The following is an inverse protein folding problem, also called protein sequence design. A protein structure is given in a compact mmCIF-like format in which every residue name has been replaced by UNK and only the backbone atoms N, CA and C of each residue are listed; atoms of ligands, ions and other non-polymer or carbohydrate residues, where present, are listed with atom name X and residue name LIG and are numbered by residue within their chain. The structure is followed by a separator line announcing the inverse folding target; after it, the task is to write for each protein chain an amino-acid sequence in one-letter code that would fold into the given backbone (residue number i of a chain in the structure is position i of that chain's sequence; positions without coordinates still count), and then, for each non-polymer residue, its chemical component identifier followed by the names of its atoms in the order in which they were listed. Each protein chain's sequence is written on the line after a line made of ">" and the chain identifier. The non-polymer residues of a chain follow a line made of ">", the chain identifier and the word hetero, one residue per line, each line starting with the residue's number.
data_IF_885660553031
#
_entry.id   IF_885660553031
#
_cell.length_a   1.000
_cell.length_b   1.000
_cell.length_c   1.000
_cell.angle_alpha   90.00
_cell.angle_beta   90.00
_cell.angle_gamma   90.00
#
_symmetry.space_group_name_H-M   'P 1'
#
loop_
_entity.id
_entity.type
_entity.pdbx_description
1 polymer ?
#
# COMPACT_ATOMS: atom_id res chain seq x y z
N UNK A 1 -17.50 -19.52 15.78
CA UNK A 1 -17.38 -19.85 15.49
C UNK A 1 -17.29 -18.75 14.25
N UNK A 2 -16.09 -18.48 13.60
CA UNK A 2 -15.62 -17.78 12.34
C UNK A 2 -17.21 -17.98 10.98
N UNK A 3 -17.89 -17.04 10.88
CA UNK A 3 -18.60 -16.87 9.78
C UNK A 3 -17.82 -17.34 8.27
N UNK A 4 -18.57 -18.16 7.76
CA UNK A 4 -18.30 -18.08 6.25
C UNK A 4 -18.06 -16.77 5.45
N UNK A 5 -18.53 -15.68 6.10
CA UNK A 5 -18.69 -14.32 5.55
C UNK A 5 -17.25 -13.36 5.87
N UNK A 6 -16.41 -13.74 6.73
CA UNK A 6 -15.48 -12.58 7.13
C UNK A 6 -14.11 -12.23 5.91
N UNK A 7 -14.15 -13.10 5.01
CA UNK A 7 -13.43 -12.86 3.96
C UNK A 7 -13.59 -12.18 3.04
N UNK A 8 -12.84 -11.48 2.25
CA UNK A 8 -12.50 -10.43 0.90
C UNK A 8 -13.72 -10.70 -0.36
N UNK A 9 -14.44 -10.30 -0.70
CA UNK A 9 -15.32 -10.53 -1.71
C UNK A 9 -15.92 -9.33 -2.69
N UNK A 10 -16.28 -9.69 -3.71
CA UNK A 10 -17.16 -8.73 -4.77
C UNK A 10 -16.01 -7.81 -4.98
N UNK A 11 -14.61 -7.76 -5.24
CA UNK A 11 -13.63 -7.14 -5.84
C UNK A 11 -13.58 -6.56 -7.21
N UNK A 12 -13.29 -5.15 -7.25
CA UNK A 12 -13.33 -4.27 -8.52
C UNK A 12 -11.97 -2.96 -7.91
N UNK A 13 -11.97 -3.01 -9.33
CA UNK A 13 -10.77 -1.78 -9.73
C UNK A 13 -11.65 -0.56 -9.91
N UNK A 14 -11.27 0.18 -9.17
CA UNK A 14 -11.81 1.30 -9.36
C UNK A 14 -11.12 2.57 -10.24
N UNK A 15 -9.91 2.72 -9.65
CA UNK A 15 -9.14 4.11 -10.23
C UNK A 15 -7.71 3.50 -10.25
N UNK A 16 -6.87 4.05 -10.77
CA UNK A 16 -5.60 4.15 -10.67
C UNK A 16 -4.63 5.94 -10.85
N UNK A 17 -3.22 5.92 -10.26
CA UNK A 17 -2.85 7.06 -10.90
C UNK A 17 -1.38 7.08 -10.27
N UNK A 18 -0.56 7.44 -11.10
CA UNK A 18 0.23 8.05 -10.95
C UNK A 18 0.96 9.30 -9.73
N UNK A 19 1.55 9.62 -8.65
CA UNK A 19 1.74 10.44 -8.31
C UNK A 19 2.83 11.07 -8.65
N UNK A 20 3.47 12.63 -8.83
CA UNK A 20 4.58 13.20 -8.73
C UNK A 20 5.19 14.19 -7.62
N UNK A 21 6.11 13.79 -7.14
CA UNK A 21 6.95 15.10 -6.45
C UNK A 21 6.70 16.51 -6.92
N UNK A 22 6.02 17.61 -6.77
CA UNK A 22 6.01 18.82 -7.16
C UNK A 22 5.71 19.94 -5.98
N UNK A 23 6.26 20.72 -6.11
CA UNK A 23 5.49 22.29 -5.30
C UNK A 23 3.92 22.11 -4.85
N UNK A 24 3.11 21.75 -5.49
CA UNK A 24 2.00 21.43 -5.40
C UNK A 24 1.62 19.68 -5.83
N UNK A 25 0.60 19.23 -5.43
CA UNK A 25 0.44 17.95 -5.36
C UNK A 25 -0.35 17.80 -6.52
N UNK A 26 0.04 17.11 -7.69
CA UNK A 26 0.53 16.55 -8.87
C UNK A 26 0.20 14.79 -9.52
N UNK A 27 -1.26 14.28 -9.71
CA UNK A 27 -1.33 13.30 -10.60
C UNK A 27 -1.46 13.24 -11.62
N UNK A 28 -0.85 11.89 -12.16
CA UNK A 28 -0.89 11.29 -13.86
C UNK A 28 -1.99 10.56 -13.45
N UNK A 29 -3.09 10.84 -14.14
CA UNK A 29 -4.28 9.54 -14.49
C UNK A 29 -3.96 9.25 -15.68
N UNK A 30 -4.11 7.47 -16.27
CA UNK A 30 -4.17 6.93 -17.61
C UNK A 30 -5.36 7.35 -18.19
N UNK A 31 -4.84 7.88 -19.77
CA UNK A 31 -5.90 7.74 -20.44
C UNK A 31 -6.40 6.56 -21.19
N UNK A 32 -7.48 6.33 -21.67
CA UNK A 32 -8.17 5.04 -21.97
C UNK A 32 -6.95 3.92 -22.51
N UNK A 33 -8.04 2.96 -22.55
CA UNK A 33 -6.97 1.57 -22.37
C UNK A 33 -5.37 1.06 -23.34
N UNK A 34 -4.36 0.94 -22.97
CA UNK A 34 -3.31 0.03 -23.83
C UNK A 34 -2.74 -0.78 -22.96
N UNK A 35 -2.01 -2.31 -23.52
CA UNK A 35 -2.00 -2.91 -22.24
C UNK A 35 0.11 -2.47 -23.11
N UNK A 36 0.51 -2.89 -22.21
CA UNK A 36 1.64 -4.04 -22.23
C UNK A 36 3.28 -3.13 -21.88
N UNK A 37 3.85 -3.61 -20.72
CA UNK A 37 5.18 -3.93 -20.81
C UNK A 37 5.84 -3.98 -19.00
N UNK A 38 6.26 -5.49 -18.78
CA UNK A 38 7.09 -5.03 -17.16
C UNK A 38 7.51 -3.84 -16.87
N UNK A 39 6.86 -2.85 -15.92
CA UNK A 39 7.40 -1.98 -15.52
C UNK A 39 7.43 -1.69 -14.26
N UNK A 40 8.38 -0.60 -13.40
CA UNK A 40 8.39 -0.21 -12.56
C UNK A 40 7.18 0.62 -12.26
N UNK A 41 6.07 0.37 -11.36
CA UNK A 41 5.80 1.82 -10.61
C UNK A 41 6.50 2.32 -9.65
N UNK A 42 6.30 3.83 -9.77
CA UNK A 42 7.69 4.44 -9.64
C UNK A 42 6.81 4.08 -7.73
N UNK A 43 7.92 4.54 -6.75
CA UNK A 43 7.68 4.22 -5.48
C UNK A 43 6.80 4.82 -4.46
N UNK A 44 6.13 3.95 -3.87
CA UNK A 44 5.37 4.64 -2.67
C UNK A 44 5.17 3.60 -1.18
N UNK A 45 5.79 4.10 -0.88
CA UNK A 45 5.51 3.99 0.57
C UNK A 45 4.13 4.41 1.51
N UNK A 46 3.86 3.55 1.42
CA UNK A 46 2.35 3.60 2.47
C UNK A 46 2.18 1.90 2.15
N UNK A 47 2.69 1.01 3.00
CA UNK A 47 1.71 -0.06 3.51
C UNK A 47 0.59 0.11 4.70
N UNK A 48 -0.32 -0.31 4.75
CA UNK A 48 -1.52 -0.27 5.18
C UNK A 48 -0.88 -1.75 6.11
N UNK A 49 -0.23 -1.72 7.57
CA UNK A 49 0.67 -3.27 7.55
C UNK A 49 -0.85 -3.89 8.26
N UNK A 50 -0.95 -4.60 8.17
CA UNK A 50 -2.59 -5.56 8.42
C UNK A 50 -1.55 -6.62 9.00
N UNK A 51 -0.81 -6.82 9.81
CA UNK A 51 -0.24 -7.82 10.40
C UNK A 51 -1.25 -7.90 11.97
N UNK A 52 -1.68 -8.64 12.04
CA UNK A 52 -3.04 -9.28 12.88
C UNK A 52 -2.13 -10.02 14.03
N UNK A 53 -0.74 -9.85 13.76
CA UNK A 53 0.33 -10.00 14.89
C UNK A 53 0.25 -8.34 15.20
N UNK A 54 -0.47 -7.59 16.55
CA UNK A 54 0.45 -6.10 16.78
C UNK A 54 1.41 -6.37 18.08
N UNK A 55 2.69 -6.54 16.96
CA UNK A 55 3.79 -6.30 17.16
C UNK A 55 4.26 -4.74 17.74
N UNK A 56 4.81 -4.42 18.59
CA UNK A 56 5.20 -3.16 19.55
C UNK A 56 5.65 -1.82 18.36
N UNK A 57 5.32 -1.41 17.12
CA UNK A 57 6.24 -0.82 16.20
C UNK A 57 4.72 0.22 16.08
N UNK A 58 5.52 1.33 16.80
CA UNK A 58 4.53 2.53 17.16
C UNK A 58 4.10 3.11 15.90
N UNK A 59 2.56 2.61 15.56
CA UNK A 59 2.11 3.60 14.86
C UNK A 59 1.25 4.79 16.27
N UNK A 60 1.78 6.09 15.88
CA UNK A 60 1.73 6.99 16.98
C UNK A 60 0.01 7.63 16.94
N UNK A 61 -0.40 7.73 15.74
CA UNK A 61 -1.67 8.08 15.02
C UNK A 61 -2.18 7.48 13.97
N UNK A 62 -3.49 7.02 13.86
CA UNK A 62 -4.27 6.52 13.01
C UNK A 62 -5.60 7.55 13.32
N UNK A 63 -5.75 8.25 11.66
CA UNK A 63 -7.53 8.97 12.39
C UNK A 63 -8.68 8.63 11.84
N UNK A 64 -9.91 8.26 11.56
CA UNK A 64 -10.58 8.80 11.48
C UNK A 64 -11.60 9.82 11.54
N UNK A 65 -12.20 9.96 10.05
CA UNK A 65 -13.35 11.41 9.49
C UNK A 65 -14.12 10.58 8.79
N UNK A 66 -15.67 11.15 9.93
CA UNK A 66 -17.17 10.53 9.39
C UNK A 66 -17.37 12.06 8.40
N UNK A 67 -17.45 11.44 7.29
CA UNK A 67 -17.61 12.25 6.03
C UNK A 67 -18.87 11.51 5.00
N UNK A 68 -20.43 11.99 5.39
CA UNK A 68 -21.79 11.96 4.49
C UNK A 68 -21.90 10.52 4.83
N UNK A 69 -21.93 9.77 5.91
CA UNK A 69 -22.33 7.94 5.91
C UNK A 69 -21.07 7.62 5.90
N UNK A 70 -19.84 7.57 5.35
CA UNK A 70 -18.41 7.29 5.61
C UNK A 70 -17.24 7.50 6.23
N UNK A 71 -16.30 6.37 6.82
CA UNK A 71 -15.23 6.61 7.65
C UNK A 71 -14.46 6.57 6.52
N UNK A 72 -13.40 8.11 6.32
CA UNK A 72 -11.96 8.02 6.12
C UNK A 72 -10.92 7.70 6.85
N UNK A 73 -10.58 6.49 7.07
CA UNK A 73 -9.30 6.03 8.22
C UNK A 73 -7.74 6.79 7.39
N UNK A 74 -7.03 7.38 7.61
CA UNK A 74 -5.71 7.88 7.31
C UNK A 74 -4.38 7.88 8.55
N UNK A 75 -3.55 6.95 8.10
CA UNK A 75 -2.56 6.89 9.45
C UNK A 75 -1.50 8.62 9.10
N UNK A 76 -1.31 9.36 9.93
CA UNK A 76 -0.69 10.26 9.87
C UNK A 76 1.00 9.24 10.87
N UNK A 77 2.52 9.98 9.98
CA UNK A 77 3.66 9.44 10.73
C UNK A 77 4.23 11.09 10.58
N UNK A 78 4.74 11.18 11.64
CA UNK A 78 5.99 12.46 11.34
C UNK A 78 7.41 12.31 10.68
N UNK A 79 7.49 11.17 10.61
CA UNK A 79 8.79 10.90 9.85
C UNK A 79 7.86 10.01 8.42
N UNK A 80 7.80 10.82 7.13
CA UNK A 80 7.76 10.47 6.23
C UNK A 80 9.30 9.88 5.36
N UNK A 81 10.10 10.31 5.56
CA UNK A 81 11.46 9.63 5.79
C UNK A 81 12.52 9.37 6.80
N UNK A 82 12.91 8.26 6.58
CA UNK A 82 14.02 7.81 7.73
C UNK A 82 15.36 8.46 7.34
N UNK A 83 16.14 8.82 8.11
CA UNK A 83 17.59 8.89 7.33
C UNK A 83 18.48 7.71 7.71
N UNK A 84 18.42 7.18 6.83
CA UNK A 84 19.20 6.09 6.82
C UNK A 84 20.76 5.84 7.36
N UNK A 85 21.27 5.61 8.70
CA UNK A 85 22.30 6.03 9.01
C UNK A 85 23.78 5.29 8.45
N UNK A 86 24.94 5.43 8.18
CA UNK A 86 26.06 5.05 7.54
C UNK A 86 26.31 3.33 7.82
N UNK A 87 25.46 2.77 8.98
CA UNK A 87 25.58 1.88 9.54
C UNK A 87 24.27 1.21 9.58
N UNK A 88 23.25 1.71 9.45
CA UNK A 88 21.93 1.47 8.91
C UNK A 88 21.95 0.41 6.95
N UNK A 89 20.81 -0.80 7.31
CA UNK A 89 20.56 -1.13 5.90
C UNK A 89 19.38 -1.54 6.08
N UNK A 90 18.51 -1.04 4.57
CA UNK A 90 17.29 -0.69 4.78
C UNK A 90 17.00 -1.58 3.51
N UNK A 91 17.66 -2.89 3.05
CA UNK A 91 17.57 -3.80 2.01
C UNK A 91 18.30 -2.81 1.07
N UNK A 92 17.64 -4.03 -0.15
CA UNK A 92 18.46 -3.67 -1.82
C UNK A 92 17.36 -3.85 -2.37
N UNK A 93 16.36 -3.53 -2.05
CA UNK A 93 15.07 -2.94 -2.78
C UNK A 93 14.82 -2.22 -4.30
N UNK A 94 15.67 -0.82 -3.55
CA UNK A 94 15.85 0.12 -4.44
C UNK A 94 16.61 0.32 -5.09
N UNK A 95 17.94 -0.62 -5.41
CA UNK A 95 18.66 -0.89 -5.94
C UNK A 95 18.14 -1.99 -7.50
N UNK A 96 17.54 -2.83 -6.37
CA UNK A 96 16.87 -4.16 -7.62
C UNK A 96 16.01 -3.67 -8.63
N UNK A 97 15.28 -2.28 -8.22
CA UNK A 97 14.22 -2.06 -8.76
C UNK A 97 14.63 -1.28 -9.94
N UNK A 98 15.92 -0.01 -9.76
CA UNK A 98 16.35 0.59 -10.42
C UNK A 98 17.10 -0.42 -11.73
N UNK A 99 17.83 -1.42 -11.38
CA UNK A 99 18.67 -2.21 -12.80
C UNK A 99 18.18 -2.83 -13.17
N UNK A 100 16.53 -3.68 -12.76
CA UNK A 100 15.85 -5.01 -13.25
C UNK A 100 14.37 -4.17 -13.66
N UNK A 101 13.91 -3.11 -13.25
CA UNK A 101 12.42 -2.56 -13.82
C UNK A 101 12.71 -1.79 -14.92
N UNK A 102 11.60 -1.28 -15.72
CA UNK A 102 11.94 -0.01 -16.33
C UNK A 102 10.45 0.71 -16.36
N UNK A 103 11.08 2.06 -16.41
CA UNK A 103 9.41 3.20 -16.12
C UNK A 103 9.01 3.44 -17.50
N UNK A 104 7.98 3.47 -17.47
CA UNK A 104 7.09 3.73 -19.15
C UNK A 104 7.66 5.24 -18.87
N UNK A 105 7.95 5.68 -20.16
CA UNK A 105 8.32 7.21 -21.15
C UNK A 105 6.99 8.36 -20.33
N UNK A 106 5.83 8.10 -20.82
CA UNK A 106 5.19 8.76 -20.49
C UNK A 106 4.32 8.66 -19.09
N UNK A 107 5.07 8.27 -18.21
CA UNK A 107 4.86 8.21 -16.00
C UNK A 107 5.94 8.72 -15.92
N UNK A 108 7.26 8.85 -16.66
CA UNK A 108 8.84 9.56 -16.02
C UNK A 108 8.29 10.85 -15.20
N UNK A 109 9.27 11.11 -13.98
CA UNK A 109 9.24 11.85 -12.91
C UNK A 109 7.80 11.27 -12.14
N UNK A 110 7.49 10.75 -12.09
CA UNK A 110 6.24 10.26 -11.17
C UNK A 110 7.34 9.28 -10.22
N UNK A 111 6.92 9.59 -9.03
CA UNK A 111 7.22 9.20 -7.59
C UNK A 111 6.64 7.70 -7.20
N UNK A 112 5.14 7.57 -7.23
CA UNK A 112 4.59 6.93 -6.93
C UNK A 112 3.49 6.13 -7.70
N UNK A 113 3.09 4.95 -8.43
CA UNK A 113 1.93 4.42 -8.77
C UNK A 113 0.78 4.10 -7.47
N UNK A 114 -0.28 4.62 -7.27
CA UNK A 114 -1.72 4.21 -7.10
C UNK A 114 -2.68 3.93 -7.59
N UNK A 115 -3.36 2.28 -6.88
CA UNK A 115 -4.36 1.61 -7.39
C UNK A 115 -5.70 2.08 -6.31
N UNK A 116 -6.91 2.03 -6.78
CA UNK A 116 -7.92 1.66 -5.95
C UNK A 116 -8.77 0.73 -5.83
N UNK A 117 -9.13 0.03 -5.19
CA UNK A 117 -9.93 -0.73 -5.26
C UNK A 117 -10.71 -0.86 -4.54
N UNK A 118 -11.85 -1.86 -4.99
CA UNK A 118 -13.12 -1.80 -3.56
C UNK A 118 -13.48 -3.15 -3.65
N UNK A 119 -13.74 -3.45 -2.41
CA UNK A 119 -14.34 -4.72 -2.23
C UNK A 119 -14.95 -4.86 -0.96
N UNK A 120 -15.84 -5.93 -0.52
CA UNK A 120 -16.70 -6.43 0.83
C UNK A 120 -15.69 -7.30 1.51
N UNK A 121 -15.65 -6.86 3.27
CA UNK A 121 -14.89 -7.84 4.12
C UNK A 121 -15.58 -7.59 5.72
N UNK A 122 -15.99 -9.04 5.70
CA UNK A 122 -17.24 -9.37 6.64
C UNK A 122 -18.72 -8.52 6.74
N UNK A 123 -18.58 -8.17 5.23
CA UNK A 123 -20.15 -7.67 5.06
C UNK A 123 -19.39 -5.85 4.55
N UNK A 124 -18.49 -5.29 5.42
CA UNK A 124 -18.48 -4.08 5.65
C UNK A 124 -17.38 -3.44 3.64
N UNK A 125 -18.38 -2.51 3.13
CA UNK A 125 -17.73 -2.12 1.75
C UNK A 125 -16.88 -1.05 2.43
N UNK A 126 -15.35 -1.57 1.16
CA UNK A 126 -14.15 -0.75 2.02
C UNK A 126 -13.74 -0.37 0.48
N UNK A 127 -13.35 0.46 0.55
CA UNK A 127 -12.59 1.51 -0.78
C UNK A 127 -10.64 1.49 -0.38
N UNK A 128 -9.94 1.12 -1.11
CA UNK A 128 -8.71 0.47 -0.33
C UNK A 128 -7.61 1.24 -1.70
N UNK A 129 -6.87 2.05 -1.20
CA UNK A 129 -6.12 2.91 -1.76
C UNK A 129 -4.78 2.06 -1.30
N UNK A 130 -3.84 1.86 -2.46
CA UNK A 130 -2.76 1.31 -1.95
C UNK A 130 -1.49 1.90 -3.48
N UNK A 131 0.00 1.58 -2.79
CA UNK A 131 0.40 2.20 -3.70
C UNK A 131 0.75 0.34 -4.47
N UNK A 132 1.15 0.68 -6.04
CA UNK A 132 1.37 -0.92 -6.41
C UNK A 132 3.17 -0.77 -6.65
N UNK A 133 3.67 -1.59 -6.76
CA UNK A 133 5.59 -1.71 -6.71
C UNK A 133 5.72 -1.79 -8.92
N UNK A 134 5.21 -2.89 -9.00
CA UNK A 134 5.57 -3.33 -10.49
C UNK A 134 4.25 -3.47 -11.71
N UNK A 135 4.26 -3.42 -12.91
CA UNK A 135 3.24 -4.40 -13.81
C UNK A 135 3.69 -4.98 -14.43
N UNK A 136 3.30 -6.31 -14.83
CA UNK A 136 3.84 -7.55 -15.82
C UNK A 136 2.79 -7.11 -17.13
N UNK A 137 4.23 -6.55 -18.31
CA UNK A 137 2.54 -6.24 -19.54
C UNK A 137 3.57 -6.58 -20.39
N UNK A 138 3.58 -6.32 -22.04
CA UNK A 138 4.34 -5.98 -22.65
C UNK A 138 4.86 -5.32 -23.84
N UNK A 139 5.73 -4.26 -23.67
CA UNK A 139 6.04 -2.75 -24.29
C UNK A 139 4.82 -2.75 -26.05
N UNK A 140 4.62 -1.26 -25.61
CA UNK A 140 5.08 0.06 -26.51
C UNK A 140 4.77 1.29 -26.72
N UNK A 141 4.88 2.17 -27.09
CA UNK A 141 4.65 3.76 -27.49
C UNK A 141 3.46 4.30 -27.52
N UNK A 142 3.06 5.13 -26.79
CA UNK A 142 1.85 5.77 -27.24
C UNK A 142 2.47 7.17 -27.01
N UNK A 143 1.70 8.45 -27.65
CA UNK A 143 2.07 9.56 -28.15
C UNK A 143 1.76 10.45 -27.37
N UNK A 144 2.48 11.37 -26.94
CA UNK A 144 1.79 12.35 -25.24
C UNK A 144 1.34 13.66 -26.02
N UNK A 145 -0.06 13.68 -25.92
CA UNK A 145 -0.77 14.51 -25.27
C UNK A 145 -1.54 14.56 -24.61
N UNK A 146 -1.72 15.03 -23.17
CA UNK A 146 -2.61 14.89 -22.26
C UNK A 146 -3.33 15.88 -22.06
N UNK A 147 -4.28 16.14 -21.41
CA UNK A 147 -5.07 17.34 -20.83
C UNK A 147 -5.05 17.64 -19.45
N UNK A 148 -4.95 18.36 -19.22
CA UNK A 148 -4.45 19.04 -17.69
C UNK A 148 -6.04 19.53 -17.37
N UNK A 149 -6.29 19.35 -16.04
CA UNK A 149 -7.43 19.80 -15.44
C UNK A 149 -6.94 20.56 -13.91
N UNK A 150 -6.63 21.74 -13.62
CA UNK A 150 -5.99 21.96 -12.27
C UNK A 150 -7.25 22.63 -11.50
N UNK A 151 -7.10 22.09 -10.20
CA UNK A 151 -8.33 22.32 -9.09
C UNK A 151 -6.95 22.85 -7.62
N UNK A 152 -7.80 23.62 -6.77
CA UNK A 152 -7.24 24.58 -6.19
C UNK A 152 -5.43 24.09 -5.43
N UNK A 153 -5.20 23.01 -5.31
CA UNK A 153 -4.05 22.32 -4.73
C UNK A 153 -3.98 21.09 -5.25
N UNK A 154 -4.48 20.43 -6.49
CA UNK A 154 -4.02 19.49 -6.96
C UNK A 154 -4.18 19.52 -8.65
N UNK A 155 -3.11 19.37 -9.51
CA UNK A 155 -3.12 19.10 -10.78
C UNK A 155 -3.32 17.67 -11.05
N UNK A 156 -4.49 17.89 -12.15
CA UNK A 156 -4.47 16.49 -12.60
C UNK A 156 -4.52 16.54 -14.53
N UNK A 157 -3.20 15.74 -15.11
CA UNK A 157 -2.76 15.04 -15.78
C UNK A 157 -2.90 14.31 -16.05
N UNK A 158 -4.10 13.89 -17.87
CA UNK A 158 -4.67 12.91 -18.28
C UNK A 158 -3.65 11.86 -19.00
N UNK A 159 -2.59 11.27 -18.56
CA UNK A 159 -1.03 10.78 -19.28
C UNK A 159 -1.42 9.45 -18.28
N UNK A 160 -0.58 8.28 -19.21
CA UNK A 160 -0.34 7.37 -18.88
C UNK A 160 -1.42 6.18 -19.50
N UNK A 161 -0.94 4.84 -19.40
CA UNK A 161 -1.91 3.66 -20.19
C UNK A 161 -2.74 2.87 -18.88
N UNK A 162 -3.76 2.47 -18.92
CA UNK A 162 -4.47 1.69 -18.07
C UNK A 162 -4.04 0.57 -18.22
N UNK A 163 -3.01 0.21 -17.00
CA UNK A 163 -2.69 -1.21 -16.46
C UNK A 163 -4.03 -2.31 -15.87
N UNK A 164 -4.03 -3.44 -16.53
CA UNK A 164 -4.97 -4.67 -16.15
C UNK A 164 -4.61 -4.68 -14.98
N UNK A 165 -5.50 -5.12 -13.96
CA UNK A 165 -5.51 -5.54 -12.56
C UNK A 165 -4.65 -6.72 -12.41
N UNK A 166 -5.00 -7.99 -13.48
CA UNK A 166 -4.30 -8.73 -13.28
C UNK A 166 -2.65 -8.89 -13.53
N UNK A 167 -2.23 -7.47 -14.23
CA UNK A 167 -0.87 -7.58 -14.49
C UNK A 167 -0.32 -6.72 -13.43
N UNK A 168 -0.88 -6.48 -12.41
CA UNK A 168 -0.11 -6.05 -10.93
C UNK A 168 0.73 -6.62 -10.23
N UNK A 169 2.28 -6.29 -10.08
CA UNK A 169 2.94 -6.82 -8.89
C UNK A 169 3.05 -6.12 -8.10
N UNK A 170 3.34 -7.22 -6.91
CA UNK A 170 4.04 -6.93 -5.26
C UNK A 170 5.67 -7.16 -5.24
N UNK A 171 6.41 -6.46 -5.25
CA UNK A 171 7.82 -7.10 -4.86
C UNK A 171 8.70 -6.99 -3.49
N UNK A 172 9.34 -7.73 -3.49
CA UNK A 172 10.18 -8.05 -2.39
C UNK A 172 11.47 -8.56 -2.53
N UNK A 173 12.16 -8.29 -1.42
CA UNK A 173 13.72 -8.45 -1.93
C UNK A 173 14.26 -9.08 -0.71
N UNK A 174 14.85 -10.09 -0.54
CA UNK A 174 15.61 -10.38 0.45
C UNK A 174 17.09 -11.43 0.10
N UNK A 175 17.83 -11.42 1.13
CA UNK A 175 19.13 -11.91 1.36
C UNK A 175 19.07 -13.73 1.45
N UNK A 176 19.57 -14.44 0.16
CA UNK A 176 19.39 -15.79 0.65
C UNK A 176 20.10 -16.22 1.74
N UNK A 177 19.15 -17.44 2.33
CA UNK A 177 19.40 -18.10 3.16
C UNK A 177 19.21 -19.79 3.13
N UNK A 178 19.85 -20.47 3.11
CA UNK A 178 19.74 -22.07 2.94
C UNK A 178 18.44 -22.80 3.99
N UNK A 179 17.87 -23.16 2.82
CA UNK A 179 16.10 -24.27 3.16
C UNK A 179 15.17 -22.81 3.58
N UNK A 180 15.39 -21.85 3.17
CA UNK A 180 14.25 -20.76 3.14
C UNK A 180 13.54 -20.97 1.60
N UNK A 181 12.24 -21.37 2.10
CA UNK A 181 11.35 -21.47 1.10
C UNK A 181 11.06 -19.70 0.93
N UNK A 182 10.29 -19.53 -0.49
CA UNK A 182 9.92 -18.58 -1.55
C UNK A 182 8.40 -17.98 -0.63
N UNK A 183 7.83 -18.12 0.44
CA UNK A 183 6.86 -18.00 0.87
C UNK A 183 7.27 -16.88 1.99
N UNK A 184 6.33 -15.75 1.58
CA UNK A 184 6.83 -14.60 2.62
C UNK A 184 5.44 -13.75 3.84
N UNK A 185 5.16 -14.74 4.37
CA UNK A 185 4.17 -14.58 5.30
C UNK A 185 3.93 -13.10 5.64
N UNK A 186 5.25 -12.50 5.92
CA UNK A 186 5.53 -10.56 5.75
C UNK A 186 4.47 -10.35 5.08
N UNK A 187 4.60 -10.26 3.50
CA UNK A 187 3.67 -9.46 2.65
C UNK A 187 2.45 -10.09 2.27
N UNK A 188 2.49 -11.24 2.55
CA UNK A 188 0.64 -12.04 2.27
C UNK A 188 -0.29 -11.42 2.79
N UNK A 189 -0.51 -10.42 3.94
CA UNK A 189 -1.34 -10.33 4.11
C UNK A 189 -1.43 -8.07 3.46
N UNK A 190 -0.45 -7.90 2.72
CA UNK A 190 -0.46 -6.50 2.10
C UNK A 190 -1.23 -7.37 0.61
N UNK A 191 -0.44 -8.22 0.22
CA UNK A 191 -1.39 -9.17 -1.43
C UNK A 191 -2.91 -9.88 -0.78
N UNK A 192 -3.15 -9.68 0.07
CA UNK A 192 -4.70 -10.06 0.65
C UNK A 192 -5.28 -8.79 0.39
N UNK A 193 -5.15 -7.85 1.24
CA UNK A 193 -5.27 -6.70 1.10
C UNK A 193 -5.90 -5.69 -0.14
N UNK A 194 -4.77 -6.02 -0.71
CA UNK A 194 -4.22 -5.25 -2.41
C UNK A 194 -4.82 -6.06 -3.84
N UNK A 195 -4.97 -7.22 -2.79
CA UNK A 195 -5.58 -8.47 -3.95
C UNK A 195 -4.69 -8.24 -5.10
N UNK A 196 -3.87 -8.12 -5.15
CA UNK A 196 -2.59 -8.04 -5.94
C UNK A 196 -2.09 -9.39 -6.34
N UNK A 197 -2.62 -9.57 -7.68
CA UNK A 197 -2.18 -11.25 -8.57
C UNK A 197 -1.03 -12.00 -8.86
N UNK A 198 0.33 -11.08 -8.33
CA UNK A 198 1.32 -11.15 -8.89
C UNK A 198 2.30 -10.95 -7.54
N UNK A 199 3.01 -12.10 -7.26
CA UNK A 199 4.15 -11.49 -6.23
C UNK A 199 5.86 -12.14 -7.02
N UNK A 200 6.47 -11.07 -7.15
CA UNK A 200 7.86 -10.99 -7.61
C UNK A 200 9.06 -11.15 -6.12
N UNK A 201 9.97 -11.67 -5.95
CA UNK A 201 10.68 -12.26 -4.80
C UNK A 201 12.39 -12.22 -5.75
N UNK A 202 12.98 -10.85 -5.16
CA UNK A 202 14.17 -10.97 -5.71
C UNK A 202 14.75 -11.50 -4.65
N UNK A 203 15.86 -12.59 -4.93
CA UNK A 203 16.47 -13.39 -3.84
C UNK A 203 18.31 -12.77 -4.01
N UNK A 204 18.92 -12.15 -3.14
CA UNK A 204 20.15 -11.67 -3.64
C UNK A 204 21.41 -12.49 -2.73
N UNK A 205 22.04 -12.94 -3.69
CA UNK A 205 23.46 -13.89 -3.57
C UNK A 205 24.52 -12.77 -3.10
N UNK A 206 24.88 -13.19 -1.88
CA UNK A 206 26.01 -12.40 -1.24
C UNK A 206 27.48 -13.21 -1.70
N UNK A 207 28.25 -12.36 -2.59
CA UNK A 207 29.75 -12.55 -3.30
C UNK A 207 30.37 -12.32 -2.31
N UNK A 208 31.64 -13.28 -1.85
CA UNK A 208 32.58 -12.56 -1.38
C UNK A 208 33.74 -12.14 -2.94
N UNK A 209 34.15 -10.72 -2.56
CA UNK A 209 34.36 -10.64 -3.61
C UNK A 209 36.02 -10.59 -4.04
N UNK A 210 36.68 -10.64 -2.47
CA UNK A 210 37.96 -10.57 -2.12
C UNK A 210 38.53 -11.54 -1.10
N UNK A 211 38.88 -11.91 -0.58
CA UNK A 211 40.24 -12.39 0.58
C UNK A 211 40.59 -11.15 1.75
N UNK A 212 41.00 -9.64 0.54
CA UNK A 212 41.26 -8.66 0.98
C UNK A 212 40.41 -7.59 0.99
N UNK A 213 39.36 -7.09 0.20
CA UNK A 213 38.26 -6.20 0.77
C UNK A 213 37.40 -6.83 1.33
N UNK A 214 37.06 -6.13 2.66
CA UNK A 214 36.24 -6.46 3.63
C UNK A 214 34.46 -6.14 3.38
N UNK A 215 34.35 -5.69 2.21
CA UNK A 215 33.01 -5.10 1.41
C UNK A 215 32.15 -6.93 1.03
N UNK A 216 30.99 -7.08 1.90
CA UNK A 216 30.13 -7.88 1.13
C UNK A 216 29.45 -7.34 0.04
N UNK A 217 29.42 -8.01 -1.18
CA UNK A 217 28.44 -7.17 -1.94
C UNK A 217 27.31 -8.35 -2.34
N UNK A 218 25.96 -7.77 -2.24
CA UNK A 218 24.96 -8.73 -2.64
C UNK A 218 24.35 -8.36 -4.10
N UNK A 219 24.56 -9.12 -4.89
CA UNK A 219 24.06 -9.21 -5.98
C UNK A 219 22.34 -9.80 -6.47
N UNK A 220 21.99 -9.03 -7.24
CA UNK A 220 20.04 -9.90 -7.72
C UNK A 220 20.85 -10.29 -9.38
N UNK A 221 20.44 -11.46 -9.72
CA UNK A 221 20.16 -12.02 -10.82
C UNK A 221 18.62 -12.45 -10.98
N UNK A 222 17.98 -12.00 -12.68
CA UNK A 222 17.08 -12.35 -13.13
C UNK A 222 17.03 -13.45 -12.59
N UNK A 223 17.66 -14.70 -12.79
CA UNK A 223 17.47 -16.05 -12.94
C UNK A 223 17.12 -16.49 -11.11
N UNK A 224 17.43 -15.26 -10.46
CA UNK A 224 17.28 -16.06 -8.67
C UNK A 224 15.84 -15.02 -8.44
N UNK A 225 15.30 -14.35 -9.38
CA UNK A 225 14.14 -13.79 -9.40
C UNK A 225 13.10 -14.72 -9.60
N UNK A 226 12.05 -14.92 -8.19
CA UNK A 226 10.69 -15.48 -8.81
C UNK A 226 9.62 -14.81 -9.22
N UNK A 227 8.55 -14.96 -10.00
CA UNK A 227 7.57 -14.58 -9.96
C UNK A 227 6.34 -15.68 -10.09
N UNK A 228 5.55 -15.28 -9.63
CA UNK A 228 4.48 -16.06 -8.32
C UNK A 228 3.17 -15.52 -9.07
N UNK A 229 2.03 -16.33 -9.03
CA UNK A 229 1.15 -16.33 -9.08
C UNK A 229 0.82 -16.63 -7.18
N UNK A 230 0.13 -15.03 -7.05
CA UNK A 230 -0.38 -14.77 -5.29
C UNK A 230 -1.38 -15.55 -5.10
N UNK A 231 -2.17 -16.06 -5.64
CA UNK A 231 -3.65 -16.68 -5.37
C UNK A 231 -3.62 -18.02 -4.46
N UNK A 232 -2.85 -18.49 -4.35
CA UNK A 232 -2.32 -19.69 -3.37
C UNK A 232 -1.69 -19.32 -2.22
N UNK A 233 -0.43 -18.65 -2.13
CA UNK A 233 -0.17 -18.11 -1.14
C UNK A 233 -1.17 -17.02 0.05
N UNK A 234 -2.17 -16.64 -1.00
CA UNK A 234 -3.38 -15.75 -0.19
C UNK A 234 -4.15 -16.55 0.68
N UNK A 235 -4.69 -17.48 -0.49
CA UNK A 235 -5.43 -18.27 0.20
C UNK A 235 -5.43 -19.22 1.28
N UNK A 236 -4.30 -19.57 1.17
CA UNK A 236 -3.70 -20.45 2.10
C UNK A 236 -3.65 -19.87 3.68
N UNK A 237 -2.73 -18.38 3.21
CA UNK A 237 -2.78 -17.14 4.68
C UNK A 237 -4.14 -16.82 5.34
N UNK A 238 -5.12 -17.04 4.32
CA UNK A 238 -6.76 -16.24 4.71
C UNK A 238 -6.89 -17.41 5.02
N UNK A 239 -6.61 -18.71 5.40
CA UNK A 239 -7.40 -20.17 5.83
C UNK A 239 -6.86 -19.96 7.47
N UNK A 240 -5.00 -19.97 7.43
CA UNK A 240 -4.64 -19.80 8.59
C UNK A 240 -5.12 -18.67 9.53
N UNK A 241 -5.05 -17.65 9.07
CA UNK A 241 -5.60 -16.99 9.98
C UNK A 241 -7.04 -16.13 10.24
N UNK A 242 -8.02 -16.98 9.67
CA UNK A 242 -9.40 -17.02 9.50
C UNK A 242 -9.90 -16.40 10.93
N UNK A 243 -9.46 -16.78 12.12
CA UNK A 243 -9.39 -16.27 13.20
C UNK A 243 -9.34 -14.88 13.48
N UNK A 244 -8.06 -15.00 13.30
CA UNK A 244 -8.06 -13.06 13.29
C UNK A 244 -8.41 -12.28 12.07
N UNK A 245 -9.03 -12.91 10.82
CA UNK A 245 -9.67 -12.38 10.18
C UNK A 245 -11.21 -11.79 10.73
N UNK A 246 -11.68 -12.21 11.03
CA UNK A 246 -12.95 -12.54 12.59
C UNK A 246 -12.82 -11.22 13.56
N UNK A 247 -11.67 -11.36 14.40
CA UNK A 247 -11.73 -10.23 14.83
C UNK A 247 -11.55 -9.00 14.51
N UNK A 248 -10.60 -8.93 13.34
CA UNK A 248 -10.23 -7.70 12.84
C UNK A 248 -11.79 -7.08 12.06
N UNK A 249 -12.42 -7.94 11.25
CA UNK A 249 -14.23 -7.69 11.13
C UNK A 249 -14.81 -7.06 12.57
N UNK A 250 -14.75 -7.88 13.34
CA UNK A 250 -15.53 -7.78 14.66
C UNK A 250 -14.71 -6.06 15.13
N UNK A 251 -13.24 -5.91 15.54
CA UNK A 251 -13.01 -4.52 15.65
C UNK A 251 -13.72 -3.42 14.68
N UNK A 252 -13.47 -3.83 13.35
CA UNK A 252 -14.01 -2.86 12.15
C UNK A 252 -15.46 -2.45 12.49
N UNK A 253 -16.22 -3.33 12.75
CA UNK A 253 -17.56 -3.19 13.17
C UNK A 253 -17.94 -2.17 14.66
N UNK A 254 -17.14 -2.73 15.54
CA UNK A 254 -17.07 -1.82 16.78
C UNK A 254 -16.59 -0.49 16.31
N UNK A 255 -15.53 -0.69 15.70
CA UNK A 255 -14.97 1.21 15.50
C UNK A 255 -16.25 1.76 14.25
N UNK A 256 -16.63 1.13 13.44
CA UNK A 256 -17.72 2.10 12.82
C UNK A 256 -18.69 2.56 13.12
N UNK A 257 -19.47 1.75 14.22
CA UNK A 257 -20.59 1.77 15.17
C UNK A 257 -19.92 3.01 16.53
N UNK A 258 -19.21 3.05 16.73
CA UNK A 258 -18.28 4.07 18.05
C UNK A 258 -18.51 5.33 16.80
N UNK A 259 -17.92 5.05 15.47
CA UNK A 259 -17.54 6.44 15.22
C UNK A 259 -19.01 7.00 14.64
N UNK A 260 -19.93 6.81 14.20
CA UNK A 260 -21.05 7.09 13.62
C UNK A 260 -22.18 7.32 14.87
N UNK A 261 -21.70 6.90 16.28
CA UNK A 261 -22.07 7.42 17.45
C UNK A 261 -21.73 8.80 18.25
N UNK A 262 -20.43 8.82 18.11
CA UNK A 262 -20.16 10.14 18.48
C UNK A 262 -19.99 11.07 17.33
N UNK A 263 -20.15 11.01 16.26
CA UNK A 263 -20.50 11.93 15.01
C UNK A 263 -21.63 12.58 15.27
N UNK A 264 -23.05 11.97 15.19
CA UNK A 264 -24.34 11.84 15.87
C UNK A 264 -24.40 13.14 16.74
N UNK A 265 -23.29 12.78 18.14
CA UNK A 265 -23.66 13.51 19.25
C UNK A 265 -22.25 14.84 19.10
N UNK A 266 -21.67 14.93 17.83
CA UNK A 266 -21.54 15.82 17.62
C UNK A 266 -22.40 17.11 16.72
N UNK A 267 -23.26 17.17 16.65
CA UNK A 267 -24.82 17.58 16.43
C UNK A 267 -24.34 17.78 14.22
N UNK A 268 -23.53 16.48 14.03
CA UNK A 268 -23.50 16.34 12.92
C UNK A 268 -22.56 17.21 11.70
N UNK A 269 -21.90 17.97 13.02
CA UNK A 269 -20.71 18.58 12.04
C UNK A 269 -19.76 17.63 11.27
N UNK A 270 -20.35 18.07 9.71
CA UNK A 270 -19.36 17.50 8.52
C UNK A 270 -18.10 17.31 9.13
N UNK A 271 -17.10 16.19 9.19
CA UNK A 271 -15.87 16.39 9.34
C UNK A 271 -15.30 15.98 10.80
N UNK A 272 -16.34 15.31 11.78
CA UNK A 272 -15.73 14.76 12.95
C UNK A 272 -14.54 14.03 12.53
N UNK A 273 -13.41 14.51 12.98
CA UNK A 273 -11.77 13.70 13.57
C UNK A 273 -11.78 13.35 14.62
N UNK A 274 -11.53 11.88 14.50
CA UNK A 274 -10.84 10.81 15.55
C UNK A 274 -9.56 10.14 15.46
N UNK A 275 -8.94 10.61 16.72
CA UNK A 275 -7.66 9.98 16.78
C UNK A 275 -7.59 8.50 17.18
N UNK A 276 -7.54 7.27 16.47
CA UNK A 276 -7.80 5.88 17.17
C UNK A 276 -6.80 5.48 17.75
N UNK A 277 -6.72 5.32 19.17
CA UNK A 277 -5.57 4.63 19.85
C UNK A 277 -5.83 3.25 20.54
N UNK A 278 -4.19 2.75 20.57
CA UNK A 278 -4.30 0.52 21.44
C UNK A 278 -4.93 1.32 22.77
N UNK A 279 -5.64 1.18 23.27
CA UNK A 279 -6.17 1.04 24.54
C UNK A 279 -5.02 -0.11 25.22
N UNK A 280 -5.20 0.09 26.69
CA UNK A 280 -4.48 -0.53 27.89
C UNK A 280 -5.32 -1.53 28.23
N UNK A 281 -5.58 -2.98 28.81
CA UNK A 281 -6.54 -3.70 29.17
C UNK A 281 -7.64 -4.18 28.70
N UNK A 282 -8.88 -4.34 29.06
CA UNK A 282 -10.61 -4.96 28.60
C UNK A 282 -10.71 -4.10 27.48
N UNK A 283 -10.43 -2.92 26.89
CA UNK A 283 -10.75 -2.17 26.38
C UNK A 283 -10.07 -2.03 25.24
N UNK A 284 -9.89 -2.58 24.16
CA UNK A 284 -8.92 -2.65 22.98
C UNK A 284 -8.58 -2.28 22.08
N UNK A 285 -9.51 -0.60 22.03
CA UNK A 285 -9.45 0.60 21.07
C UNK A 285 -10.04 1.84 21.86
N UNK A 286 -9.58 2.89 21.78
CA UNK A 286 -9.91 4.39 22.31
C UNK A 286 -10.04 4.96 21.20
N UNK A 287 -10.71 6.21 21.18
CA UNK A 287 -11.06 7.63 20.47
C UNK A 287 -11.40 8.56 21.26
N UNK A 288 -9.96 9.52 20.89
CA UNK A 288 -9.90 10.91 21.37
C UNK A 288 -10.22 11.58 20.25
N UNK A 289 -11.02 12.79 20.63
CA UNK A 289 -10.59 14.40 19.63
C UNK A 289 -9.42 14.80 19.74
N UNK A 290 -8.51 14.80 18.66
CA UNK A 290 -7.57 15.64 18.01
C UNK A 290 -7.46 17.10 19.44
N UNK A 291 -6.80 17.17 20.46
CA UNK A 291 -6.22 18.44 20.89
C UNK A 291 -6.47 19.59 19.97
N UNK A 292 -6.38 20.37 19.53
CA UNK A 292 -6.33 21.51 18.58
C UNK A 292 -4.45 22.00 18.42
N UNK A 293 -3.73 21.56 18.17
CA UNK A 293 -2.59 21.65 17.20
C UNK A 293 -2.99 22.05 15.40
N UNK A 294 -4.07 21.79 15.43
CA UNK A 294 -4.73 21.89 13.93
C UNK A 294 -4.66 23.57 13.50
N UNK A 295 -3.70 24.04 13.94
CA UNK A 295 -3.27 25.55 13.19
C UNK A 295 -2.61 24.97 12.06
N UNK A 296 -3.33 25.13 10.69
CA UNK A 296 -2.67 25.15 9.94
C UNK A 296 -3.34 24.21 8.47
N UNK A 297 -4.50 23.89 8.77
CA UNK A 297 -5.43 22.86 8.16
C UNK A 297 -6.54 23.51 8.18
N UNK A 298 -7.10 24.77 7.29
CA UNK A 298 -8.40 25.47 7.49
C UNK A 298 -8.57 27.30 7.89
N UNK A 299 -7.90 27.92 6.65
CA UNK A 299 -8.48 29.55 6.72
C UNK A 299 -6.70 30.08 5.75
N UNK A 300 -6.28 30.21 4.70
CA UNK A 300 -5.65 30.84 3.71
C UNK A 300 -5.97 30.08 2.45
#
# INVERSE_FOLDING_TARGET
>A
MAGANDRITDVQVIASYNWKDQDNACILVPGERSIASLCAMPYGPMHLVANANWQANSFRAVYAEVLDGRVVITRTSKQTHGLIQANEYEGYRKGFEEHHLTTQVDVRGSSSHHRIVSYKLGGIPILLRYAADACLSPRRISIITGTETSFDKLKVIKRGNVVPHCHTAEISTRSYKTGMDDYDEQKTPSLWLAQTPTFILAISVSTRYSETVTGRRSTFSIQNTKIRDSAADVRKWEQDHSGDIAKLVDVLKDLLTLLEAKAALANGEAGSVFEIRRGEGRANMWLRRPELELQGWGKT
#
